data_IF_977793470914
#
_entry.id   IF_977793470914
#
_cell.length_a   1.000
_cell.length_b   1.000
_cell.length_c   1.000
_cell.angle_alpha   90.00
_cell.angle_beta   90.00
_cell.angle_gamma   90.00
#
_symmetry.space_group_name_H-M   'P 1'
#
loop_
_entity.id
_entity.type
_entity.pdbx_description
1 polymer ?
#
# COMPACT_ATOMS: atom_id res chain seq x y z
N UNK A 1 -5.31 -5.39 -15.55
CA UNK A 1 -6.32 -6.04 -14.40
C UNK A 1 -7.84 -4.99 -14.41
N UNK A 2 -7.36 -3.81 -14.95
CA UNK A 2 -8.88 -3.10 -15.04
C UNK A 2 -9.73 -3.49 -16.31
N UNK A 3 -8.73 -4.13 -17.50
CA UNK A 3 -9.36 -4.20 -18.94
C UNK A 3 -9.73 -6.01 -18.30
N UNK A 4 -9.73 -6.45 -17.83
CA UNK A 4 -10.24 -7.90 -17.26
C UNK A 4 -11.23 -7.64 -16.46
N UNK A 5 -11.57 -6.30 -16.43
CA UNK A 5 -12.75 -6.20 -15.45
C UNK A 5 -13.07 -6.18 -13.70
N UNK A 6 -11.73 -6.26 -13.28
CA UNK A 6 -11.56 -5.75 -11.73
C UNK A 6 -11.41 -4.99 -11.12
N UNK A 7 -12.64 -4.95 -10.46
CA UNK A 7 -13.13 -3.15 -10.12
C UNK A 7 -12.39 -3.18 -8.91
N UNK A 8 -11.21 -4.06 -8.31
CA UNK A 8 -10.12 -3.21 -7.22
C UNK A 8 -8.92 -3.64 -7.42
N UNK A 9 -8.40 -3.51 -9.01
CA UNK A 9 -6.82 -3.66 -9.13
C UNK A 9 -5.76 -3.68 -7.48
N UNK A 10 -5.07 -4.83 -7.56
CA UNK A 10 -4.07 -4.90 -6.25
C UNK A 10 -3.05 -5.64 -6.76
N UNK A 11 -2.06 -5.27 -5.93
CA UNK A 11 -0.56 -5.65 -6.55
C UNK A 11 0.29 -5.57 -4.89
N UNK A 12 0.89 -6.84 -4.38
CA UNK A 12 1.78 -6.85 -3.90
C UNK A 12 3.13 -6.88 -4.28
N UNK A 13 4.48 -6.37 -3.57
CA UNK A 13 5.78 -6.61 -4.16
C UNK A 13 6.44 -6.65 -2.55
N UNK A 14 7.58 -7.97 -3.18
CA UNK A 14 9.13 -7.38 -2.28
C UNK A 14 10.03 -6.83 -2.15
N UNK A 15 10.28 -5.46 -1.91
CA UNK A 15 11.08 -4.83 -1.74
C UNK A 15 12.62 -5.38 -1.29
N UNK A 16 13.82 -5.40 -2.08
CA UNK A 16 14.61 -5.72 -2.04
C UNK A 16 15.88 -4.14 -1.66
N UNK A 17 15.70 -3.38 -1.63
CA UNK A 17 16.54 -1.94 -2.08
C UNK A 17 14.89 -0.96 -1.34
N UNK A 18 15.55 0.21 -0.60
CA UNK A 18 14.65 0.94 -0.40
C UNK A 18 14.26 1.58 -1.65
N UNK A 19 14.75 1.60 -2.71
CA UNK A 19 14.78 2.47 -4.28
C UNK A 19 13.36 1.47 -4.71
N UNK A 20 13.28 -0.22 -4.68
CA UNK A 20 11.93 -0.72 -4.63
C UNK A 20 10.60 0.28 -4.28
N UNK A 21 10.45 0.50 -3.17
CA UNK A 21 9.75 1.18 -2.38
C UNK A 21 9.19 2.12 -2.72
N UNK A 22 10.24 3.10 -3.34
CA UNK A 22 9.79 3.85 -4.14
C UNK A 22 9.36 3.92 -5.23
N UNK A 23 9.83 3.35 -6.04
CA UNK A 23 9.40 2.69 -7.24
C UNK A 23 7.85 2.64 -7.23
N UNK A 24 7.75 1.51 -5.97
CA UNK A 24 6.14 0.89 -5.99
C UNK A 24 5.21 2.43 -5.67
N UNK A 25 5.55 3.13 -4.62
CA UNK A 25 5.32 4.43 -4.71
C UNK A 25 4.64 5.80 -5.78
N UNK A 26 5.86 5.45 -6.80
CA UNK A 26 5.73 6.23 -7.81
C UNK A 26 4.71 5.24 -8.97
N UNK A 27 4.86 4.34 -8.79
CA UNK A 27 3.85 3.20 -9.78
C UNK A 27 2.46 3.76 -9.64
N UNK A 28 2.50 3.56 -7.88
CA UNK A 28 1.16 3.87 -7.71
C UNK A 28 0.31 5.10 -7.91
N UNK A 29 1.14 6.43 -7.77
CA UNK A 29 0.84 7.71 -7.69
C UNK A 29 0.60 7.91 -9.44
N UNK A 30 1.69 7.36 -9.94
CA UNK A 30 1.30 7.63 -11.80
C UNK A 30 0.21 6.48 -12.26
N UNK A 31 -0.49 5.46 -11.29
CA UNK A 31 -1.47 5.02 -11.80
C UNK A 31 -2.86 5.77 -11.14
N UNK A 32 -2.93 6.15 -9.72
CA UNK A 32 -4.26 6.77 -9.57
C UNK A 32 -4.36 8.24 -10.67
N UNK A 33 -3.18 9.04 -10.86
CA UNK A 33 -3.24 10.36 -11.87
C UNK A 33 -3.69 10.17 -13.51
N UNK A 34 -3.18 9.08 -13.52
CA UNK A 34 -2.94 8.78 -15.65
C UNK A 34 -3.96 7.84 -16.09
N UNK A 35 -4.21 6.63 -15.25
CA UNK A 35 -4.08 5.74 -15.71
C UNK A 35 -5.77 5.12 -15.11
N UNK A 36 -6.05 5.33 -13.91
CA UNK A 36 -6.85 4.63 -13.19
C UNK A 36 -8.27 4.98 -13.27
N UNK A 37 -9.02 4.38 -13.73
CA UNK A 37 -10.78 4.51 -13.74
C UNK A 37 -11.62 4.02 -12.73
N UNK A 38 -10.91 3.56 -11.40
CA UNK A 38 -11.19 3.59 -9.91
C UNK A 38 -10.72 2.91 -9.21
N UNK A 39 -10.61 2.51 -7.89
CA UNK A 39 -9.66 2.51 -6.92
C UNK A 39 -8.48 1.54 -6.94
N UNK A 40 -7.53 1.52 -6.61
CA UNK A 40 -6.63 0.72 -6.63
C UNK A 40 -5.65 0.17 -5.04
N UNK A 41 -5.36 -1.01 -4.79
CA UNK A 41 -4.63 -1.42 -3.68
C UNK A 41 -3.06 -1.57 -4.28
N UNK A 42 -2.30 -0.86 -3.40
CA UNK A 42 -0.49 -1.39 -3.58
C UNK A 42 0.05 -1.38 -2.40
N UNK A 43 0.96 -2.40 -2.05
CA UNK A 43 1.65 -2.82 -1.07
C UNK A 43 3.52 -3.19 -0.94
N UNK A 44 4.21 -2.50 -0.84
CA UNK A 44 5.47 -2.90 -0.55
C UNK A 44 5.58 -3.83 0.60
N UNK A 45 5.52 -4.85 0.75
CA UNK A 45 5.26 -6.11 1.44
C UNK A 45 7.16 -5.57 2.76
N UNK A 46 6.89 -6.47 3.62
CA UNK A 46 8.21 -6.78 4.42
C UNK A 46 8.05 -5.49 4.71
N UNK A 47 9.53 -5.17 6.31
CA UNK A 47 9.65 -3.98 7.50
C UNK A 47 9.84 -2.76 6.85
N UNK A 48 11.19 -2.81 5.34
CA UNK A 48 10.88 -1.98 5.07
C UNK A 48 9.70 -1.14 4.04
N UNK A 49 8.97 -1.79 3.64
CA UNK A 49 7.60 -1.53 3.27
C UNK A 49 6.44 -1.05 3.86
N UNK A 50 6.91 -0.79 4.82
CA UNK A 50 6.06 -0.33 6.22
C UNK A 50 5.37 1.12 5.89
N UNK A 51 6.26 2.06 5.05
CA UNK A 51 5.61 3.04 4.50
C UNK A 51 4.30 3.50 3.51
N UNK A 52 4.86 2.53 3.01
CA UNK A 52 3.72 2.10 1.58
C UNK A 52 1.89 1.89 2.09
N UNK A 53 2.24 1.23 3.34
CA UNK A 53 0.87 1.09 3.94
C UNK A 53 0.13 2.09 4.82
N UNK A 54 1.15 3.07 5.41
CA UNK A 54 0.52 4.48 5.93
C UNK A 54 0.00 5.40 5.08
N UNK A 55 0.90 5.59 3.92
CA UNK A 55 0.66 6.47 3.23
C UNK A 55 -0.39 6.42 1.71
N UNK A 56 -0.99 4.75 1.90
CA UNK A 56 -2.03 5.19 0.65
C UNK A 56 -2.43 6.17 0.35
N UNK A 57 -3.22 6.90 1.38
CA UNK A 57 -4.25 8.07 0.98
C UNK A 57 -3.28 9.19 -0.08
N UNK A 58 -1.80 9.49 0.47
CA UNK A 58 -1.64 10.38 -0.49
C UNK A 58 -0.74 10.03 -1.76
N UNK A 59 -1.01 8.64 -1.93
CA UNK A 59 -0.09 7.98 -3.51
C UNK A 59 -1.44 7.64 -4.18
N UNK A 60 -2.21 7.24 -3.62
CA UNK A 60 -3.70 6.33 -3.95
C UNK A 60 -4.12 5.03 -4.05
N UNK A 61 -3.33 4.39 -2.98
CA UNK A 61 -3.54 2.99 -2.43
C UNK A 61 -4.96 3.48 -1.74
N UNK A 62 -6.13 2.85 -1.88
CA UNK A 62 -7.33 2.84 -1.57
C UNK A 62 -7.68 1.87 -0.04
N UNK A 63 -6.63 1.21 0.14
CA UNK A 63 -6.71 0.19 0.91
C UNK A 63 -5.35 -0.20 1.54
N UNK A 64 -5.40 -0.44 3.06
CA UNK A 64 -4.22 -1.13 3.60
C UNK A 64 -4.68 -2.23 4.66
N UNK A 65 -3.48 -2.63 4.55
CA UNK A 65 -3.77 -4.15 5.81
C UNK A 65 -3.11 -3.97 6.78
N UNK A 66 -3.95 -4.23 8.50
CA UNK A 66 -3.21 -3.89 9.26
C UNK A 66 -3.38 -5.11 10.68
N UNK A 67 -2.60 -5.60 11.08
CA UNK A 67 -2.84 -6.99 11.63
C UNK A 67 -4.06 -7.05 13.21
N UNK A 68 -4.83 -8.07 13.30
CA UNK A 68 -5.24 -8.14 14.82
C UNK A 68 -4.62 -9.57 15.34
N UNK A 69 -4.23 -8.97 16.46
CA UNK A 69 -3.46 -10.15 16.84
C UNK A 69 -1.73 -10.37 16.88
N UNK A 70 -1.68 -11.74 16.63
CA UNK A 70 -0.22 -12.12 16.46
C UNK A 70 0.07 -11.97 14.83
N UNK A 71 1.23 -11.20 14.39
CA UNK A 71 1.17 -11.45 12.95
C UNK A 71 1.58 -12.57 12.51
N UNK A 72 0.71 -12.54 11.55
CA UNK A 72 0.87 -14.31 10.84
C UNK A 72 2.02 -13.47 9.66
N UNK A 73 2.68 -12.40 9.44
CA UNK A 73 3.39 -12.24 8.40
C UNK A 73 4.37 -11.13 8.44
N UNK A 74 5.93 -11.22 8.40
CA UNK A 74 6.99 -10.43 8.65
C UNK A 74 6.85 -8.31 8.12
N UNK A 75 6.40 -7.64 8.83
CA UNK A 75 6.11 -6.30 8.31
C UNK A 75 4.50 -6.02 8.40
N UNK A 76 3.80 -6.77 9.31
CA UNK A 76 2.25 -6.53 9.71
C UNK A 76 2.62 -5.61 10.29
N UNK A 77 1.71 -4.36 10.45
CA UNK A 77 1.35 -3.04 11.36
C UNK A 77 0.08 -3.66 12.27
N UNK A 78 0.43 -3.27 13.50
CA UNK A 78 -1.10 -3.69 14.61
C UNK A 78 -1.87 -2.74 13.98
N UNK A 79 -3.28 -2.78 13.94
CA UNK A 79 -4.44 -2.16 13.53
C UNK A 79 -4.36 -0.94 14.40
N UNK A 80 -3.98 -0.97 15.52
CA UNK A 80 -4.02 0.39 16.28
C UNK A 80 -3.28 1.39 16.21
N UNK A 81 -1.63 0.57 15.72
CA UNK A 81 -0.71 1.53 15.01
C UNK A 81 -1.18 2.17 13.89
N UNK A 82 -1.41 1.40 13.01
CA UNK A 82 -1.83 1.80 11.46
C UNK A 82 -2.73 2.82 11.86
N UNK A 83 -3.29 2.67 12.18
CA UNK A 83 -4.94 3.93 12.60
C UNK A 83 -3.66 4.97 13.17
N UNK A 84 -3.12 5.25 14.38
CA UNK A 84 -2.47 6.76 15.03
C UNK A 84 -1.60 7.01 13.76
N UNK A 85 -0.41 6.13 13.18
CA UNK A 85 0.35 6.55 11.92
C UNK A 85 -0.48 7.30 10.56
N UNK A 86 -1.91 6.65 10.37
CA UNK A 86 -2.64 7.12 9.40
C UNK A 86 -3.16 8.73 9.71
N UNK A 87 -3.48 8.92 11.00
CA UNK A 87 -4.59 9.85 11.59
C UNK A 87 -3.24 11.26 11.34
N UNK A 88 -2.15 11.15 11.63
CA UNK A 88 -0.98 11.78 11.73
C UNK A 88 -0.19 12.18 10.37
N UNK A 89 -1.02 11.47 9.43
CA UNK A 89 -0.30 11.86 8.54
C UNK A 89 -1.26 12.32 7.28
N UNK A 90 -2.70 12.26 7.96
CA UNK A 90 -3.71 12.88 6.47
C UNK A 90 -4.51 13.61 7.33
#
# INVERSE_FOLDING_TARGET
>A
MQDLGADLPKIAVMPQSPQDVLTLLSATLTMKEKYATRPLITMSMGKSGGVSRVTGRLFGSAMTFGTVGQASAPGQIAITQLRELMDILS
#
